data_IF_564077948132
#
_entry.id   IF_564077948132
#
_cell.length_a   1.000
_cell.length_b   1.000
_cell.length_c   1.000
_cell.angle_alpha   90.00
_cell.angle_beta   90.00
_cell.angle_gamma   90.00
#
_symmetry.space_group_name_H-M   'P 1'
#
loop_
_entity.id
_entity.type
_entity.pdbx_description
1 polymer ?
#
# COMPACT_ATOMS: atom_id res chain seq x y z
N UNK A 1 -28.52 48.53 -20.30
CA UNK A 1 -29.08 47.03 -19.49
C UNK A 1 -27.81 46.45 -19.18
N UNK A 2 -27.22 46.68 -17.88
CA UNK A 2 -26.05 45.78 -16.88
C UNK A 2 -26.74 44.50 -16.43
N UNK A 3 -26.20 43.49 -16.72
CA UNK A 3 -26.63 41.99 -15.89
C UNK A 3 -25.46 41.56 -15.42
N UNK A 4 -25.46 41.96 -14.06
CA UNK A 4 -24.43 41.34 -13.25
C UNK A 4 -24.20 39.76 -13.26
N UNK A 5 -23.33 39.37 -13.21
CA UNK A 5 -22.66 37.78 -13.18
C UNK A 5 -22.27 37.72 -11.37
N UNK A 6 -23.25 37.19 -10.98
CA UNK A 6 -22.63 36.57 -9.57
C UNK A 6 -21.68 35.65 -9.86
N UNK A 7 -20.45 36.26 -8.90
CA UNK A 7 -19.10 34.53 -9.21
C UNK A 7 -20.21 33.43 -8.04
N UNK A 8 -19.69 32.02 -8.56
CA UNK A 8 -19.58 31.21 -7.39
C UNK A 8 -18.62 30.79 -6.83
N UNK A 9 -18.50 31.14 -5.62
CA UNK A 9 -17.33 31.05 -5.05
C UNK A 9 -17.02 30.02 -4.07
N UNK A 10 -15.79 29.33 -4.97
CA UNK A 10 -15.03 27.87 -4.57
C UNK A 10 -14.80 27.69 -3.50
N UNK A 11 -15.35 26.48 -3.00
CA UNK A 11 -14.79 26.28 -1.19
C UNK A 11 -13.68 26.13 -1.18
N UNK A 12 -12.65 26.93 -0.92
CA UNK A 12 -11.05 26.61 -0.95
C UNK A 12 -10.91 25.50 0.12
N UNK A 13 -10.70 24.33 -0.16
CA UNK A 13 -10.42 23.10 0.31
C UNK A 13 -9.08 23.39 1.53
N UNK A 14 -9.03 24.25 2.70
CA UNK A 14 -8.05 24.36 3.65
C UNK A 14 -7.24 22.70 3.73
N UNK A 15 -5.75 22.29 3.59
CA UNK A 15 -5.34 21.57 3.54
C UNK A 15 -4.64 22.04 5.28
N UNK A 16 -5.03 20.98 6.32
CA UNK A 16 -4.80 21.15 7.60
C UNK A 16 -3.06 21.02 7.81
N UNK A 17 -2.21 22.13 7.89
CA UNK A 17 -1.08 21.98 8.56
C UNK A 17 -1.03 21.57 10.08
N UNK A 18 -0.75 21.18 10.72
CA UNK A 18 -0.60 20.66 12.10
C UNK A 18 0.24 21.85 12.74
N UNK A 19 -0.23 22.64 12.86
CA UNK A 19 0.19 23.97 13.95
C UNK A 19 -0.33 23.60 15.00
N UNK A 20 0.21 23.44 16.11
CA UNK A 20 -0.52 23.50 17.47
C UNK A 20 -1.31 22.63 18.31
N UNK A 21 -0.76 21.64 18.88
CA UNK A 21 -0.91 21.27 19.91
C UNK A 21 0.55 20.41 20.54
N UNK A 22 1.30 21.08 20.57
CA UNK A 22 2.61 20.99 21.88
C UNK A 22 2.72 22.23 22.57
N UNK A 23 2.50 22.97 23.53
CA UNK A 23 2.82 23.84 24.23
C UNK A 23 2.16 23.79 25.34
N UNK A 24 2.43 22.52 26.46
CA UNK A 24 1.67 22.36 28.06
C UNK A 24 3.54 22.44 28.32
N UNK A 25 3.55 23.84 29.15
CA UNK A 25 4.00 24.15 30.36
C UNK A 25 5.20 22.84 30.61
N UNK A 26 6.33 23.10 30.70
CA UNK A 26 7.43 21.74 31.50
C UNK A 26 6.96 22.86 32.74
N UNK A 27 6.47 21.80 33.62
CA UNK A 27 6.60 21.60 35.05
C UNK A 27 7.39 20.35 35.65
N UNK A 28 8.00 20.32 36.06
CA UNK A 28 9.02 19.56 36.59
C UNK A 28 8.31 18.21 37.21
N UNK A 29 9.31 16.97 37.08
CA UNK A 29 9.27 15.50 37.84
C UNK A 29 8.36 15.00 37.67
N UNK A 30 7.99 13.99 36.54
CA UNK A 30 7.15 13.02 36.24
C UNK A 30 8.48 11.93 35.53
N UNK A 31 9.30 11.02 36.03
CA UNK A 31 10.32 10.34 34.84
C UNK A 31 9.21 9.27 34.73
N UNK A 32 7.93 9.11 34.08
CA UNK A 32 7.32 8.26 33.60
C UNK A 32 7.62 8.33 31.77
N UNK A 33 8.48 6.90 31.38
CA UNK A 33 8.59 6.89 29.98
C UNK A 33 7.27 7.07 29.18
N UNK A 34 7.10 7.83 27.83
CA UNK A 34 5.92 7.72 27.55
C UNK A 34 5.57 6.49 27.42
N UNK A 35 4.52 5.71 27.39
CA UNK A 35 3.89 4.53 27.20
C UNK A 35 3.55 4.78 25.72
N UNK A 36 4.63 4.02 24.75
CA UNK A 36 4.16 3.33 23.37
C UNK A 36 2.99 2.74 23.03
N UNK A 37 2.13 3.27 22.29
CA UNK A 37 0.79 3.15 22.21
C UNK A 37 0.78 2.26 20.56
N UNK A 38 0.23 1.11 20.78
CA UNK A 38 0.31 0.19 19.57
C UNK A 38 -1.29 -0.27 18.98
N UNK A 39 -1.33 0.19 17.56
CA UNK A 39 -2.82 -0.72 17.28
C UNK A 39 -2.45 -1.58 15.75
N UNK A 40 -3.09 -2.30 16.52
CA UNK A 40 -3.59 -4.04 15.09
C UNK A 40 -4.64 -3.17 13.99
N UNK A 41 -4.37 -3.19 12.41
CA UNK A 41 -4.82 -2.59 11.68
C UNK A 41 -5.04 -3.95 10.76
N UNK A 42 -5.98 -3.97 10.09
CA UNK A 42 -6.24 -5.01 9.15
C UNK A 42 -6.60 -4.27 8.05
N UNK A 43 -5.89 -4.22 6.86
CA UNK A 43 -5.49 -3.59 5.71
C UNK A 43 -6.24 -4.12 4.86
N UNK A 44 -7.34 -3.47 3.84
CA UNK A 44 -7.51 -4.00 2.73
C UNK A 44 -8.29 -5.37 2.58
N UNK A 45 -8.88 -5.89 3.72
CA UNK A 45 -9.94 -6.84 4.53
C UNK A 45 -11.15 -6.49 3.67
N UNK A 46 -12.05 -7.47 2.80
CA UNK A 46 -13.32 -7.64 2.44
C UNK A 46 -14.16 -7.81 3.53
N UNK A 47 -13.59 -8.25 4.56
CA UNK A 47 -14.21 -8.36 6.30
C UNK A 47 -13.30 -7.64 7.16
N UNK A 48 -14.30 -7.86 8.55
CA UNK A 48 -13.40 -7.62 9.29
C UNK A 48 -12.28 -8.52 10.18
N UNK A 49 -12.03 -9.92 9.73
CA UNK A 49 -11.01 -10.91 9.83
C UNK A 49 -10.08 -10.92 9.03
N UNK A 50 -10.36 -10.34 8.05
CA UNK A 50 -9.56 -10.54 6.39
C UNK A 50 -8.50 -9.65 6.23
N UNK A 51 -7.22 -9.39 5.55
CA UNK A 51 -6.40 -7.79 5.40
C UNK A 51 -5.45 -8.23 5.63
N UNK A 52 -4.43 -7.41 5.27
CA UNK A 52 -3.14 -7.31 5.25
C UNK A 52 -2.87 -6.70 6.66
N UNK A 53 -2.08 -7.34 7.12
CA UNK A 53 -1.86 -7.18 8.80
C UNK A 53 -0.41 -5.87 9.29
N UNK A 54 -1.17 -4.81 9.80
CA UNK A 54 -0.12 -3.91 10.28
C UNK A 54 -0.23 -3.23 11.54
N UNK A 55 0.98 -3.07 12.03
CA UNK A 55 1.19 -2.31 13.69
C UNK A 55 1.46 -1.28 13.46
N UNK A 56 0.31 -0.15 14.18
CA UNK A 56 1.34 1.57 14.23
C UNK A 56 1.32 1.81 15.13
N UNK A 57 2.64 2.27 15.71
CA UNK A 57 3.32 2.73 16.62
C UNK A 57 3.34 4.32 16.76
N UNK A 58 2.57 4.61 18.13
CA UNK A 58 2.98 5.66 18.20
C UNK A 58 3.77 6.40 19.62
N UNK A 59 4.25 7.52 19.85
CA UNK A 59 4.85 7.64 20.96
C UNK A 59 6.22 6.90 21.91
N UNK A 60 6.44 6.65 20.11
CA UNK A 60 8.13 6.00 20.53
C UNK A 60 9.29 6.31 20.77
N UNK A 61 9.92 6.33 21.83
CA UNK A 61 11.27 6.48 22.40
C UNK A 61 12.43 5.31 21.72
N UNK A 62 11.88 4.02 20.50
CA UNK A 62 12.91 3.25 20.30
C UNK A 62 13.91 4.02 18.83
N UNK A 63 15.23 3.76 19.04
CA UNK A 63 15.87 3.79 17.97
C UNK A 63 16.04 2.93 17.20
N UNK A 64 16.56 3.21 15.46
CA UNK A 64 15.81 2.36 14.64
C UNK A 64 16.39 0.80 14.70
N UNK A 65 17.25 0.93 15.66
CA UNK A 65 17.50 -1.07 15.22
C UNK A 65 16.79 -1.55 16.37
N UNK A 66 16.45 -0.69 17.33
CA UNK A 66 15.25 -1.12 17.96
C UNK A 66 13.93 -1.61 17.33
N UNK A 67 13.66 -0.90 16.72
CA UNK A 67 12.20 -0.57 15.74
C UNK A 67 12.39 -1.52 14.92
N UNK A 68 13.67 -2.51 14.04
CA UNK A 68 13.39 -2.92 13.40
C UNK A 68 13.36 -4.78 14.75
N UNK A 69 13.70 -4.58 15.69
CA UNK A 69 13.75 -5.72 16.15
C UNK A 69 12.43 -5.72 17.26
N UNK A 70 11.47 -4.94 17.42
CA UNK A 70 9.78 -4.45 17.53
C UNK A 70 9.29 -5.32 16.86
N UNK A 71 9.92 -5.06 15.75
CA UNK A 71 8.79 -5.24 14.10
C UNK A 71 8.75 -6.69 13.83
N UNK A 72 9.68 -7.66 14.16
CA UNK A 72 10.42 -9.06 14.20
C UNK A 72 9.32 -9.95 15.07
N UNK A 73 8.75 -9.26 15.96
CA UNK A 73 8.28 -10.01 17.34
C UNK A 73 6.98 -9.82 17.19
N UNK A 74 6.00 -8.95 16.13
CA UNK A 74 5.15 -8.55 15.58
C UNK A 74 4.44 -9.85 14.59
N UNK A 75 3.20 -10.18 15.27
CA UNK A 75 2.64 -11.10 14.14
C UNK A 75 1.86 -10.00 12.93
N UNK A 76 2.66 -9.50 12.26
CA UNK A 76 2.29 -8.51 11.03
C UNK A 76 3.14 -8.44 10.42
N UNK A 77 2.29 -8.02 9.10
CA UNK A 77 3.22 -8.26 7.66
C UNK A 77 4.20 -6.95 7.54
N UNK A 78 3.66 -5.60 8.51
CA UNK A 78 4.66 -4.49 8.66
C UNK A 78 3.92 -3.69 9.95
N UNK A 79 5.06 -3.01 10.33
CA UNK A 79 5.04 -1.80 11.40
C UNK A 79 5.40 -0.87 10.78
N UNK A 80 4.79 0.33 11.09
CA UNK A 80 4.70 1.51 11.00
C UNK A 80 5.20 2.70 12.23
N UNK A 81 6.12 3.19 12.42
CA UNK A 81 6.01 4.42 13.77
C UNK A 81 5.62 5.32 13.34
N UNK A 82 4.90 6.39 13.85
CA UNK A 82 4.72 7.82 13.22
C UNK A 82 4.59 8.12 14.27
N UNK A 83 5.31 9.55 13.83
CA UNK A 83 6.41 10.59 14.82
C UNK A 83 6.25 12.29 14.05
N UNK A 84 5.67 13.01 14.58
CA UNK A 84 6.10 14.45 14.44
C UNK A 84 7.80 14.82 14.41
N UNK A 85 7.89 15.16 13.03
CA UNK A 85 9.34 16.15 12.41
C UNK A 85 9.49 17.14 12.99
N UNK A 86 11.17 17.08 13.25
CA UNK A 86 11.36 18.75 13.82
C UNK A 86 10.97 20.13 13.39
N UNK A 87 9.73 19.54 11.96
CA UNK A 87 9.02 20.58 10.74
C UNK A 87 7.69 20.50 11.44
N UNK A 88 7.46 19.79 12.90
CA UNK A 88 5.59 19.31 12.45
C UNK A 88 5.28 18.56 11.67
N UNK A 89 5.91 18.03 10.51
CA UNK A 89 4.93 17.28 9.80
C UNK A 89 5.05 15.72 10.40
N UNK A 90 4.14 15.44 10.33
CA UNK A 90 3.66 13.51 10.96
C UNK A 90 4.45 12.54 9.90
N UNK A 91 5.40 11.93 10.26
CA UNK A 91 6.45 11.40 9.68
C UNK A 91 6.13 9.69 10.05
N UNK A 92 6.20 8.90 8.77
CA UNK A 92 5.93 7.50 8.70
C UNK A 92 7.40 6.95 8.31
N UNK A 93 7.77 5.39 9.55
CA UNK A 93 9.21 5.01 9.50
C UNK A 93 8.59 3.56 9.19
N UNK A 94 8.69 3.03 8.19
CA UNK A 94 8.30 1.28 8.01
C UNK A 94 9.37 0.15 8.61
N UNK A 95 8.50 -0.87 9.08
CA UNK A 95 9.63 -2.03 9.24
C UNK A 95 8.92 -3.41 8.67
N UNK A 96 9.43 -4.23 7.60
CA UNK A 96 9.04 -5.44 7.68
C UNK A 96 9.72 -6.23 8.75
N UNK A 97 9.66 -7.34 9.18
CA UNK A 97 10.10 -8.37 10.28
C UNK A 97 11.74 -8.50 9.56
N UNK A 98 11.72 -8.51 8.19
CA UNK A 98 13.32 -8.50 7.89
C UNK A 98 13.93 -7.00 7.59
N UNK A 99 13.59 -6.05 7.44
CA UNK A 99 14.39 -5.15 6.94
C UNK A 99 13.60 -3.74 7.00
N UNK A 100 13.88 -2.45 6.78
CA UNK A 100 13.11 -1.43 6.58
C UNK A 100 13.29 -1.20 5.80
N UNK A 101 11.85 -0.39 5.16
CA UNK A 101 11.41 0.27 4.26
C UNK A 101 11.25 0.83 3.56
N UNK A 102 11.22 1.67 2.57
CA UNK A 102 11.31 3.50 1.94
C UNK A 102 9.65 3.76 2.12
N UNK A 103 8.49 2.62 1.68
CA UNK A 103 7.59 2.96 1.60
C UNK A 103 6.69 1.64 2.01
N UNK A 104 5.32 1.80 2.77
CA UNK A 104 4.38 0.69 2.30
C UNK A 104 3.44 0.96 2.69
N UNK A 105 2.20 0.75 1.71
CA UNK A 105 1.04 1.16 1.30
C UNK A 105 0.07 0.65 2.57
N UNK A 106 -0.06 -0.71 2.62
CA UNK A 106 -0.99 -1.13 3.33
C UNK A 106 -0.60 -0.48 5.09
N UNK A 107 0.75 -0.34 5.33
CA UNK A 107 0.91 0.67 6.98
C UNK A 107 0.73 1.81 6.57
N UNK A 108 1.14 2.37 5.48
CA UNK A 108 0.40 3.87 5.29
C UNK A 108 -0.88 3.82 6.01
N UNK A 109 -1.80 2.42 5.13
CA UNK A 109 -3.38 2.73 5.07
C UNK A 109 -4.00 2.68 7.05
N UNK A 110 -2.88 2.12 7.36
CA UNK A 110 -3.20 1.50 8.66
C UNK A 110 -3.07 2.82 9.40
N UNK A 111 -1.66 3.48 9.53
CA UNK A 111 -1.51 4.63 10.18
C UNK A 111 -2.56 5.68 10.18
N UNK A 112 -3.00 5.59 8.72
CA UNK A 112 -3.72 7.07 8.47
C UNK A 112 -5.34 6.84 8.95
N UNK A 113 -5.90 5.45 8.92
CA UNK A 113 -6.87 4.76 10.08
C UNK A 113 -7.22 5.74 11.15
N UNK A 114 -5.53 5.38 12.04
CA UNK A 114 -5.60 5.50 13.12
C UNK A 114 -5.63 7.06 13.07
N UNK A 115 -5.11 7.81 12.13
CA UNK A 115 -5.27 9.35 12.01
C UNK A 115 -6.44 9.86 11.98
N UNK A 116 -7.62 9.45 11.26
CA UNK A 116 -8.67 9.78 11.02
C UNK A 116 -9.81 9.54 11.96
N UNK A 117 -9.21 8.55 12.79
CA UNK A 117 -10.27 8.10 13.99
C UNK A 117 -9.93 9.07 15.62
N UNK A 118 -8.66 9.44 15.36
CA UNK A 118 -8.49 10.46 16.37
C UNK A 118 -8.69 12.35 15.70
N UNK A 119 -8.76 12.07 14.67
CA UNK A 119 -9.13 13.24 13.81
C UNK A 119 -10.21 13.54 12.58
N UNK A 120 -11.55 12.97 13.22
CA UNK A 120 -13.25 12.60 12.85
C UNK A 120 -13.34 13.51 11.55
N UNK A 121 -12.99 15.29 12.08
CA UNK A 121 -13.53 16.09 11.26
C UNK A 121 -12.47 16.35 10.07
N UNK A 122 -11.46 15.64 9.85
CA UNK A 122 -10.39 15.94 8.98
C UNK A 122 -10.94 14.67 7.51
N UNK A 123 -10.83 15.26 6.62
CA UNK A 123 -10.86 14.78 5.08
C UNK A 123 -9.37 14.36 4.46
N UNK A 124 -9.00 15.27 4.73
CA UNK A 124 -7.18 14.66 3.87
C UNK A 124 -6.05 15.14 4.80
N UNK A 125 -4.60 15.14 5.09
CA UNK A 125 -3.79 14.82 5.77
C UNK A 125 -2.83 14.29 4.66
N UNK A 126 -1.77 15.52 5.32
CA UNK A 126 -0.06 14.59 4.01
C UNK A 126 0.74 13.91 5.48
N UNK A 127 1.51 12.93 5.14
CA UNK A 127 2.30 12.65 5.50
C UNK A 127 3.64 12.31 4.62
N UNK A 128 5.15 12.00 5.60
CA UNK A 128 6.59 12.57 5.37
C UNK A 128 6.82 10.93 5.29
N UNK A 129 7.54 10.31 4.39
CA UNK A 129 7.94 9.20 4.93
C UNK A 129 9.64 9.22 4.99
N UNK A 130 10.16 8.59 6.13
CA UNK A 130 11.03 8.72 7.25
C UNK A 130 12.41 9.10 6.11
N UNK A 131 12.96 8.07 5.01
CA UNK A 131 13.63 7.46 4.68
C UNK A 131 13.74 8.01 3.25
N UNK A 132 13.00 8.65 2.31
CA UNK A 132 12.78 9.84 1.08
C UNK A 132 12.34 10.96 1.45
N UNK A 133 11.70 11.35 2.46
CA UNK A 133 10.86 12.21 2.52
C UNK A 133 9.86 12.72 1.60
N UNK A 134 9.67 11.42 1.29
CA UNK A 134 8.09 11.62 -0.29
C UNK A 134 7.09 11.76 0.85
N UNK A 135 6.57 12.76 0.18
CA UNK A 135 5.20 13.22 0.83
C UNK A 135 4.02 12.57 0.02
N UNK A 136 3.12 12.18 0.79
CA UNK A 136 2.13 11.22 0.54
C UNK A 136 1.05 12.01 1.10
N UNK A 137 -0.26 12.09 -0.10
CA UNK A 137 -1.30 12.44 0.28
C UNK A 137 -2.33 11.50 0.52
N UNK A 138 -3.02 12.11 1.45
CA UNK A 138 -3.97 10.62 1.98
C UNK A 138 -5.70 11.63 1.59
N UNK A 139 -6.53 10.93 1.41
CA UNK A 139 -7.86 11.46 1.74
C UNK A 139 -8.87 10.38 1.99
N UNK A 140 -9.70 11.14 3.05
CA UNK A 140 -10.87 9.74 2.97
C UNK A 140 -12.01 9.91 2.62
N UNK A 141 -12.54 9.14 1.82
CA UNK A 141 -13.69 9.48 1.14
C UNK A 141 -14.78 8.07 1.47
N UNK A 142 -15.84 8.39 2.04
CA UNK A 142 -16.78 7.63 2.81
C UNK A 142 -16.09 6.45 3.56
N UNK A 143 -16.26 5.18 3.56
CA UNK A 143 -15.28 4.27 4.56
C UNK A 143 -13.92 3.47 3.93
N UNK A 144 -13.13 4.54 2.88
CA UNK A 144 -12.13 4.51 2.32
C UNK A 144 -11.30 4.96 2.33
N UNK A 145 -10.09 5.02 2.78
CA UNK A 145 -8.88 5.81 2.44
C UNK A 145 -8.05 5.50 1.47
N UNK A 146 -7.62 6.54 0.27
CA UNK A 146 -7.11 6.88 -0.64
C UNK A 146 -5.46 7.19 -0.52
N UNK A 147 -4.61 6.85 -0.87
CA UNK A 147 -2.28 7.02 -0.87
C UNK A 147 -2.77 7.46 -2.22
N UNK A 148 -2.06 9.02 -2.53
CA UNK A 148 -1.33 9.56 -3.36
C UNK A 148 -0.34 9.03 -4.42
N UNK A 149 -0.02 8.18 -5.36
CA UNK A 149 1.37 7.52 -6.02
C UNK A 149 1.26 7.77 -6.85
N UNK A 150 2.54 8.17 -7.22
CA UNK A 150 3.16 8.39 -8.91
C UNK A 150 3.73 7.43 -9.80
N UNK A 151 3.00 7.01 -10.85
CA UNK A 151 3.71 5.91 -11.87
C UNK A 151 4.94 6.42 -11.84
N UNK A 152 5.94 5.43 -11.99
CA UNK A 152 7.50 5.71 -12.11
C UNK A 152 7.43 4.78 -13.63
N UNK A 153 8.76 5.06 -14.12
CA UNK A 153 9.23 4.99 -15.61
C UNK A 153 10.04 3.61 -15.33
N UNK A 154 9.86 2.70 -16.00
CA UNK A 154 9.95 1.34 -16.14
C UNK A 154 10.97 1.08 -17.56
N UNK A 155 11.99 0.36 -17.11
CA UNK A 155 12.60 -0.19 -18.51
C UNK A 155 11.98 -1.41 -18.63
N UNK A 156 11.76 -1.08 -20.17
CA UNK A 156 11.31 -2.26 -21.20
C UNK A 156 11.99 -2.99 -21.23
N UNK A 157 11.15 -4.16 -20.32
CA UNK A 157 12.04 -6.13 -20.00
C UNK A 157 11.85 -6.94 -21.21
N UNK A 158 12.54 -7.60 -22.53
CA UNK A 158 11.89 -8.14 -23.36
C UNK A 158 11.33 -9.55 -22.37
N UNK A 159 10.02 -9.59 -22.31
CA UNK A 159 9.48 -10.78 -22.02
C UNK A 159 9.03 -11.74 -22.11
N UNK A 160 10.21 -12.77 -22.17
CA UNK A 160 9.82 -14.31 -22.49
C UNK A 160 8.85 -14.96 -22.09
N UNK A 161 7.57 -15.60 -22.69
CA UNK A 161 6.61 -15.93 -22.30
C UNK A 161 6.60 -17.52 -22.10
N UNK A 162 7.65 -17.98 -22.61
CA UNK A 162 8.32 -19.81 -22.05
C UNK A 162 8.91 -19.32 -20.77
N UNK A 163 10.13 -18.46 -20.14
CA UNK A 163 10.19 -18.61 -19.29
C UNK A 163 9.10 -17.98 -17.96
N UNK A 164 8.42 -17.22 -18.00
CA UNK A 164 7.11 -16.34 -17.25
C UNK A 164 6.27 -17.95 -17.28
N UNK A 165 5.71 -18.51 -18.18
CA UNK A 165 4.73 -19.63 -18.18
C UNK A 165 5.39 -20.55 -17.39
N UNK A 166 6.54 -21.21 -17.25
CA UNK A 166 7.39 -21.95 -16.19
C UNK A 166 8.04 -21.59 -15.33
N UNK A 167 8.00 -20.29 -14.91
CA UNK A 167 8.39 -19.72 -13.32
C UNK A 167 6.83 -19.96 -12.94
N UNK A 168 5.70 -19.90 -13.74
CA UNK A 168 4.27 -19.80 -12.94
C UNK A 168 3.70 -21.03 -12.86
N UNK A 169 4.48 -21.92 -13.82
CA UNK A 169 4.11 -23.55 -13.57
C UNK A 169 2.56 -23.35 -14.48
N UNK A 170 2.11 -22.85 -15.71
CA UNK A 170 1.11 -22.90 -16.47
C UNK A 170 1.88 -22.61 -17.81
N UNK A 171 0.45 -23.23 -18.64
CA UNK A 171 0.56 -23.10 -20.22
C UNK A 171 1.19 -21.62 -20.87
N UNK A 172 1.87 -21.29 -21.48
CA UNK A 172 1.92 -20.25 -22.68
C UNK A 172 0.52 -20.06 -23.43
N UNK A 173 -0.25 -20.77 -23.38
CA UNK A 173 -1.41 -20.49 -23.80
C UNK A 173 -2.75 -19.74 -22.47
N UNK A 174 -2.14 -20.01 -21.07
CA UNK A 174 -2.97 -19.65 -19.87
C UNK A 174 -2.90 -18.00 -19.83
N UNK A 175 -1.51 -17.67 -20.88
CA UNK A 175 -1.38 -16.11 -20.81
C UNK A 175 -1.84 -15.43 -21.69
N UNK A 176 -2.24 -14.03 -21.34
CA UNK A 176 -2.63 -13.46 -22.57
C UNK A 176 -1.78 -12.50 -22.64
N UNK A 177 -1.83 -12.16 -24.06
CA UNK A 177 -1.00 -10.82 -24.37
C UNK A 177 0.84 -11.07 -23.93
N UNK A 178 1.24 -9.56 -23.93
CA UNK A 178 2.74 -9.73 -23.40
C UNK A 178 2.78 -9.11 -22.34
N UNK A 179 3.61 -9.85 -20.82
CA UNK A 179 3.67 -9.19 -19.74
C UNK A 179 4.43 -8.07 -19.76
N UNK A 180 4.23 -6.92 -18.54
CA UNK A 180 5.21 -5.94 -19.27
C UNK A 180 5.37 -5.21 -17.60
N UNK A 181 6.50 -4.49 -17.72
CA UNK A 181 6.60 -3.95 -16.52
C UNK A 181 5.67 -3.01 -16.37
N UNK A 182 5.57 -1.94 -14.89
CA UNK A 182 4.58 -1.26 -14.17
C UNK A 182 5.50 -0.87 -12.51
N UNK A 183 4.89 0.34 -12.15
CA UNK A 183 5.81 0.45 -11.12
C UNK A 183 4.81 1.81 -10.64
N UNK A 184 4.40 1.94 -9.32
CA UNK A 184 4.21 3.24 -8.50
C UNK A 184 4.92 3.27 -7.34
N UNK A 185 6.01 2.76 -6.96
CA UNK A 185 7.08 2.49 -5.93
C UNK A 185 7.77 1.21 -6.03
N UNK A 186 7.69 -0.02 -6.75
CA UNK A 186 8.60 -1.18 -6.92
C UNK A 186 8.09 -1.83 -8.19
N UNK A 187 8.88 -1.84 -8.99
CA UNK A 187 8.42 -2.14 -10.33
C UNK A 187 8.19 -3.92 -9.99
N UNK A 188 7.15 -4.26 -11.01
CA UNK A 188 6.63 -5.52 -11.17
C UNK A 188 6.32 -5.86 -12.62
N UNK A 189 6.47 -7.00 -12.95
CA UNK A 189 5.97 -7.84 -13.75
C UNK A 189 4.49 -8.22 -13.72
N UNK A 190 3.51 -7.53 -14.61
CA UNK A 190 2.43 -7.61 -14.74
C UNK A 190 2.21 -8.75 -15.62
N UNK A 191 1.69 -9.66 -15.42
CA UNK A 191 1.02 -11.32 -16.42
C UNK A 191 -0.09 -11.41 -16.38
N UNK A 192 -0.69 -11.08 -17.31
CA UNK A 192 -2.69 -11.57 -17.57
C UNK A 192 -2.95 -12.46 -17.71
N UNK A 193 -3.54 -13.73 -16.88
CA UNK A 193 -3.89 -14.86 -17.53
C UNK A 193 -5.76 -14.85 -17.83
N UNK A 194 -5.74 -15.89 -18.73
CA UNK A 194 -7.45 -16.44 -19.55
C UNK A 194 -8.18 -16.05 -18.58
N UNK A 195 -8.45 -16.73 -17.16
CA UNK A 195 -9.47 -16.15 -16.16
C UNK A 195 -8.97 -16.97 -15.17
N UNK A 196 -10.27 -16.53 -13.92
CA UNK A 196 -10.15 -16.75 -12.74
C UNK A 196 -9.82 -18.19 -12.16
N UNK A 197 -9.96 -19.43 -13.08
CA UNK A 197 -9.92 -20.69 -12.74
C UNK A 197 -8.29 -20.77 -13.10
N UNK A 198 -7.94 -20.49 -13.78
CA UNK A 198 -6.18 -20.25 -14.07
C UNK A 198 -5.21 -19.37 -13.11
N UNK A 199 -5.93 -18.40 -12.83
CA UNK A 199 -5.30 -17.74 -11.69
C UNK A 199 -4.84 -18.38 -10.22
N UNK A 200 -6.27 -19.30 -10.08
CA UNK A 200 -6.17 -19.86 -8.98
C UNK A 200 -5.75 -21.07 -8.88
N UNK A 201 -5.46 -21.95 -10.08
CA UNK A 201 -4.75 -22.86 -9.92
C UNK A 201 -3.04 -22.61 -10.59
N UNK A 202 -2.71 -21.74 -10.14
CA UNK A 202 -1.16 -21.58 -10.26
C UNK A 202 -0.84 -22.03 -8.79
N UNK A 203 0.49 -23.03 -9.19
CA UNK A 203 1.30 -23.31 -8.16
C UNK A 203 2.93 -23.15 -8.95
N UNK A 204 3.39 -21.45 -8.39
CA UNK A 204 4.65 -21.10 -9.39
C UNK A 204 5.58 -21.59 -8.76
N UNK A 205 7.09 -21.48 -9.53
CA UNK A 205 7.94 -21.61 -8.92
C UNK A 205 8.59 -20.30 -8.25
N UNK A 206 8.19 -20.04 -6.81
CA UNK A 206 8.69 -18.82 -5.85
C UNK A 206 10.23 -18.78 -5.85
N UNK A 207 11.11 -19.76 -5.33
CA UNK A 207 12.59 -19.44 -5.93
C UNK A 207 12.75 -19.34 -7.30
N UNK A 208 12.04 -19.62 -7.99
CA UNK A 208 12.67 -19.13 -9.19
C UNK A 208 12.38 -18.12 -9.88
N UNK A 209 11.25 -17.15 -9.39
CA UNK A 209 10.34 -15.78 -9.20
C UNK A 209 11.71 -15.74 -9.15
N UNK A 210 12.17 -15.58 -7.33
CA UNK A 210 12.72 -14.53 -6.30
C UNK A 210 14.35 -14.22 -7.51
N UNK A 211 14.70 -15.34 -7.85
CA UNK A 211 16.19 -15.79 -8.80
C UNK A 211 15.87 -14.62 -10.19
N UNK A 212 14.80 -15.02 -10.47
CA UNK A 212 14.41 -13.94 -12.30
C UNK A 212 14.60 -12.78 -11.58
N UNK A 213 13.67 -12.12 -10.63
CA UNK A 213 13.19 -11.06 -10.28
C UNK A 213 14.49 -9.99 -9.68
N UNK A 214 15.41 -10.75 -9.27
CA UNK A 214 16.85 -10.62 -8.70
C UNK A 214 17.66 -9.73 -9.64
N UNK A 215 17.76 -10.80 -10.47
CA UNK A 215 18.64 -10.69 -11.75
C UNK A 215 18.12 -9.46 -12.42
N UNK A 216 16.51 -9.27 -12.96
CA UNK A 216 15.90 -8.18 -13.56
C UNK A 216 15.96 -6.92 -12.76
N UNK A 217 16.09 -7.03 -11.62
CA UNK A 217 16.26 -5.81 -10.86
C UNK A 217 14.31 -5.64 -10.29
N UNK A 218 13.69 -6.17 -10.64
CA UNK A 218 12.21 -6.03 -10.28
C UNK A 218 11.35 -7.07 -8.88
N UNK A 219 10.38 -6.10 -8.60
CA UNK A 219 9.72 -6.92 -6.97
C UNK A 219 8.85 -7.86 -7.11
N UNK A 220 9.14 -8.94 -7.83
CA UNK A 220 8.03 -9.97 -8.43
C UNK A 220 7.52 -10.01 -9.70
N UNK A 221 6.76 -11.10 -10.17
CA UNK A 221 5.54 -11.31 -10.98
C UNK A 221 4.13 -10.80 -10.19
N UNK A 222 3.75 -10.08 -10.62
CA UNK A 222 1.88 -9.94 -10.24
C UNK A 222 1.10 -10.25 -11.45
N UNK A 223 0.16 -11.43 -10.80
CA UNK A 223 -0.55 -12.08 -12.09
C UNK A 223 -1.98 -11.93 -11.92
N UNK A 224 -2.58 -11.46 -13.07
CA UNK A 224 -3.81 -11.30 -12.83
C UNK A 224 -4.93 -11.54 -14.07
N UNK A 225 -6.13 -11.59 -13.59
CA UNK A 225 -7.45 -11.76 -14.66
C UNK A 225 -8.24 -11.23 -14.48
N UNK A 226 -9.19 -10.65 -15.96
CA UNK A 226 -10.16 -10.00 -16.11
C UNK A 226 -11.77 -10.60 -14.91
N UNK A 227 -11.77 -10.05 -13.92
CA UNK A 227 -13.61 -10.42 -13.97
C UNK A 227 -14.18 -10.61 -14.39
N UNK A 228 -14.96 -9.09 -14.46
CA UNK A 228 -15.57 -7.85 -14.97
C UNK A 228 -15.02 -6.96 -15.64
N UNK A 229 -16.26 -5.89 -16.04
CA UNK A 229 -15.84 -4.43 -16.17
C UNK A 229 -14.96 -3.56 -14.80
N UNK A 230 -13.82 -3.04 -14.73
CA UNK A 230 -13.16 -2.06 -13.71
C UNK A 230 -12.63 -3.55 -12.41
N UNK A 231 -13.30 -4.55 -12.53
CA UNK A 231 -12.64 -5.97 -11.77
C UNK A 231 -11.83 -6.55 -12.13
N UNK A 232 -10.81 -6.62 -11.59
CA UNK A 232 -9.97 -7.94 -11.78
C UNK A 232 -9.32 -8.46 -10.92
N UNK A 233 -8.97 -9.77 -10.64
CA UNK A 233 -8.49 -10.61 -9.60
C UNK A 233 -6.77 -10.79 -9.94
N UNK A 234 -6.34 -10.76 -9.23
CA UNK A 234 -4.88 -10.94 -8.63
C UNK A 234 -4.34 -11.60 -7.56
N UNK A 235 -2.76 -11.95 -8.09
CA UNK A 235 -2.07 -12.70 -6.92
C UNK A 235 -0.46 -12.21 -6.50
N UNK A 236 -0.11 -11.94 -6.17
CA UNK A 236 1.53 -11.26 -6.04
C UNK A 236 2.49 -12.40 -5.62
N UNK A 237 3.58 -12.89 -6.40
CA UNK A 237 4.61 -13.59 -5.81
C UNK A 237 5.90 -12.69 -6.12
N UNK A 238 6.19 -12.52 -4.54
CA UNK A 238 7.05 -11.30 -4.29
C UNK A 238 8.20 -11.99 -4.36
N UNK A 239 9.46 -11.48 -4.40
CA UNK A 239 10.97 -11.96 -4.20
C UNK A 239 11.46 -11.19 -2.77
N UNK A 240 10.93 -10.58 -1.98
CA UNK A 240 11.46 -10.16 -0.99
C UNK A 240 11.00 -11.75 0.19
N UNK A 241 10.35 -12.47 0.33
CA UNK A 241 9.25 -13.32 0.92
C UNK A 241 8.77 -14.29 0.02
N UNK A 242 9.97 -15.50 -0.29
CA UNK A 242 9.16 -16.22 -1.47
C UNK A 242 8.87 -17.12 -0.93
N UNK A 243 8.39 -17.35 0.24
CA UNK A 243 7.81 -18.31 0.84
C UNK A 243 5.95 -18.22 0.82
N UNK A 244 5.97 -16.41 1.04
CA UNK A 244 4.69 -15.99 1.45
C UNK A 244 4.39 -15.18 0.19
N UNK A 245 2.73 -15.63 -0.51
CA UNK A 245 2.21 -15.07 -1.31
C UNK A 245 1.14 -13.98 0.02
N UNK A 246 1.20 -12.41 -0.89
CA UNK A 246 0.98 -11.34 0.09
C UNK A 246 -0.58 -11.31 -0.15
N UNK A 247 -1.26 -10.91 0.32
CA UNK A 247 -2.91 -11.41 0.59
C UNK A 247 -3.20 -10.15 -0.49
N UNK A 248 -2.79 -8.99 0.09
CA UNK A 248 -2.82 -7.35 -0.44
C UNK A 248 -1.98 -6.76 -1.00
N UNK A 249 -1.58 -5.90 -1.70
CA UNK A 249 -0.78 -5.91 -2.73
C UNK A 249 -0.95 -4.36 -3.34
N UNK A 250 -0.78 -3.24 -2.63
CA UNK A 250 -1.09 -2.09 -2.74
C UNK A 250 -0.15 -1.09 -3.86
N UNK A 251 1.20 -1.55 -4.39
CA UNK A 251 1.46 -0.93 -5.38
C UNK A 251 1.19 -1.80 -6.80
N UNK A 252 0.95 -3.04 -6.45
CA UNK A 252 0.98 -3.79 -7.34
C UNK A 252 -0.60 -3.18 -8.29
N UNK A 253 -1.50 -3.02 -7.41
CA UNK A 253 -3.03 -2.49 -8.02
C UNK A 253 -2.63 -1.06 -8.36
N UNK A 254 -1.66 -0.38 -8.03
CA UNK A 254 -1.42 0.80 -8.60
C UNK A 254 -0.86 0.70 -10.24
N UNK A 255 0.19 0.14 -10.00
CA UNK A 255 1.11 -0.27 -11.48
C UNK A 255 -0.01 -0.96 -12.33
N UNK A 256 -0.95 -1.69 -11.69
CA UNK A 256 -1.84 -1.87 -12.72
C UNK A 256 -2.25 -1.29 -12.79
N UNK A 257 -3.27 -0.79 -12.60
CA UNK A 257 -4.42 0.53 -12.74
C UNK A 257 -3.51 1.82 -14.28
N UNK A 258 -2.51 1.98 -13.48
CA UNK A 258 -1.44 2.70 -14.67
C UNK A 258 -1.27 2.35 -15.84
N UNK A 259 -0.77 0.97 -16.02
CA UNK A 259 -0.53 0.18 -17.28
C UNK A 259 -2.51 0.13 -17.56
N UNK A 260 -3.61 -0.35 -17.02
CA UNK A 260 -4.34 0.12 -17.73
C UNK A 260 -5.23 1.52 -18.07
N UNK A 261 -4.54 2.35 -17.77
CA UNK A 261 -4.85 4.11 -17.79
C UNK A 261 -6.46 3.94 -17.07
N UNK A 262 -6.77 2.90 -16.33
CA UNK A 262 -8.30 3.38 -15.77
C UNK A 262 -8.11 2.68 -14.55
N UNK A 263 -9.02 3.28 -13.46
CA UNK A 263 -9.68 3.16 -12.59
C UNK A 263 -10.58 1.32 -12.41
N UNK A 264 -9.77 0.71 -11.43
CA UNK A 264 -9.84 -1.03 -11.22
C UNK A 264 -10.50 -0.97 -9.37
N UNK A 265 -11.28 -1.91 -9.33
CA UNK A 265 -11.28 -2.19 -7.65
C UNK A 265 -10.34 -4.30 -8.20
N UNK A 266 -9.61 -4.49 -7.11
CA UNK A 266 -8.97 -5.29 -7.58
C UNK A 266 -9.17 -6.18 -6.34
N UNK A 267 -9.35 -7.82 -6.62
CA UNK A 267 -9.69 -9.08 -5.46
C UNK A 267 -8.31 -10.08 -5.61
N UNK A 268 -7.75 -9.55 -4.43
CA UNK A 268 -6.78 -10.46 -3.98
C UNK A 268 -6.61 -11.31 -2.80
N UNK A 269 -5.87 -12.45 -2.40
CA UNK A 269 -5.91 -12.93 -0.97
C UNK A 269 -6.62 -14.32 -0.80
N UNK A 270 -7.91 -14.31 -1.94
CA UNK A 270 -8.80 -15.48 -1.91
C UNK A 270 -7.91 -16.98 -1.98
N UNK A 271 -6.79 -17.10 -2.51
CA UNK A 271 -6.45 -18.22 -2.80
C UNK A 271 -5.87 -18.59 -1.43
N UNK A 272 -5.08 -17.56 -0.40
CA UNK A 272 -4.79 -17.81 0.88
C UNK A 272 -5.65 -17.50 1.97
N UNK A 273 -7.23 -17.82 1.90
CA UNK A 273 -7.89 -17.48 2.76
C UNK A 273 -8.20 -16.30 3.62
N UNK A 274 -7.53 -15.46 2.65
CA UNK A 274 -7.58 -14.09 3.29
C UNK A 274 -8.11 -12.48 2.36
N UNK A 275 -9.41 -13.00 1.78
CA UNK A 275 -10.28 -12.34 0.62
C UNK A 275 -10.04 -10.52 1.03
N UNK A 276 -8.96 -9.69 0.05
CA UNK A 276 -9.47 -8.40 0.06
C UNK A 276 -9.61 -7.90 -0.90
N UNK A 277 -9.82 -6.43 -0.74
CA UNK A 277 -10.18 -5.41 -1.95
C UNK A 277 -9.49 -4.53 -2.02
N UNK A 278 -8.75 -4.08 -3.03
CA UNK A 278 -7.60 -2.63 -3.39
C UNK A 278 -8.05 -1.97 -3.87
N UNK A 279 -8.79 -0.90 -4.10
CA UNK A 279 -9.24 0.14 -4.80
C UNK A 279 -7.95 0.37 -5.67
N UNK A 280 -7.85 1.10 -7.06
CA UNK A 280 -7.21 2.08 -7.08
C UNK A 280 -7.82 3.15 -8.70
N UNK A 281 -7.44 4.23 -8.08
CA UNK A 281 -8.20 5.45 -9.05
C UNK A 281 -7.07 5.69 -9.85
N UNK A 282 -7.60 5.86 -11.01
CA UNK A 282 -6.83 6.38 -12.21
C UNK A 282 -7.35 7.77 -12.76
N UNK A 283 -6.57 9.04 -12.75
CA UNK A 283 -7.09 10.45 -13.49
C UNK A 283 -5.71 11.26 -13.89
N UNK A 284 -5.85 11.53 -15.05
CA UNK A 284 -5.16 11.96 -16.11
C UNK A 284 -3.43 11.43 -15.76
N UNK A 285 -2.90 10.44 -15.49
CA UNK A 285 -1.63 9.96 -14.97
C UNK A 285 -1.28 9.65 -13.73
N UNK A 286 -2.04 10.56 -12.93
CA UNK A 286 -2.38 10.22 -11.02
C UNK A 286 -2.82 9.25 -10.75
N UNK A 287 -2.22 8.35 -10.17
CA UNK A 287 -3.06 6.98 -9.53
C UNK A 287 -2.97 6.89 -7.62
N UNK A 288 -4.22 6.69 -7.10
CA UNK A 288 -4.41 6.91 -5.93
C UNK A 288 -5.10 5.02 -5.53
N UNK A 289 -4.14 4.83 -4.19
CA UNK A 289 -4.53 3.68 -4.04
C UNK A 289 -5.48 3.73 -3.10
N UNK A 290 -6.64 2.88 -2.81
CA UNK A 290 -7.21 2.93 -1.39
C UNK A 290 -7.89 1.68 -1.26
N UNK A 291 -8.33 1.45 -0.06
CA UNK A 291 -9.30 0.43 0.66
C UNK A 291 -9.80 0.68 2.11
N UNK A 292 -10.03 0.08 2.88
CA UNK A 292 -10.51 0.38 4.41
C UNK A 292 -9.31 -0.54 5.29
N UNK A 293 -9.20 0.11 6.33
CA UNK A 293 -8.49 -0.74 7.48
C UNK A 293 -9.39 -0.61 8.60
N UNK A 294 -9.18 -1.74 9.56
CA UNK A 294 -10.10 -1.73 10.32
C UNK A 294 -9.17 -2.40 12.01
N UNK A 295 -9.24 -1.65 13.07
CA UNK A 295 -9.09 -2.22 14.23
C UNK A 295 -9.08 -4.11 14.27
N UNK A 296 -8.15 -5.17 14.49
CA UNK A 296 -8.29 -6.31 14.43
C UNK A 296 -8.71 -6.03 16.11
N UNK A 297 -9.85 -7.11 16.26
CA UNK A 297 -9.96 -7.64 17.62
C UNK A 297 -8.95 -8.26 18.07
N UNK A 298 -8.00 -8.07 19.33
CA UNK A 298 -6.84 -8.86 19.87
C UNK A 298 -7.13 -10.12 20.26
#
# INVERSE_FOLDING_TARGET
LRRSVTGIAGKANRLCRWRGVFCSTLSSSDSSRPTMKTHRMLCFGRNNTSGNAAIVVEESALAEHERLAFARRQDANATVFVEANAAGDMQLDYYYPHTRSPLCLHATLAASAVFFEQHPGTGRVQFVTSMHRQVLEIERADESIFIGVKPQPCSTLPADLAETARLLRTGQADLIGTPRLASVGSAKLLVEVANQSVLNALHPDLEGITSWSRKQGVSGMYVYCRVQDGVYAGRNFNHLEPRFEDAATGVAAGALAASLERSITLLQGDALGQPCTVLARYTDGAVQIGGRAVRSAV
#
